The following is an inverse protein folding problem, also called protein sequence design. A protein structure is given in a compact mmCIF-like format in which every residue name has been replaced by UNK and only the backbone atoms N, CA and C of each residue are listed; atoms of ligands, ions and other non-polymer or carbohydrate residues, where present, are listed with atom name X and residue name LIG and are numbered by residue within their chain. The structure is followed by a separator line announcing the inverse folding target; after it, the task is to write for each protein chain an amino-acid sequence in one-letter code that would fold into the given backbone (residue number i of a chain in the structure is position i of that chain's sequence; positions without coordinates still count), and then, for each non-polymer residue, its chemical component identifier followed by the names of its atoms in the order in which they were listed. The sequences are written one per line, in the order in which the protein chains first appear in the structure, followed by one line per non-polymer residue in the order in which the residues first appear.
data_IF_538627076299
#
_entry.id   IF_538627076299
#
_cell.length_a   1.000
_cell.length_b   1.000
_cell.length_c   1.000
_cell.angle_alpha   90.00
_cell.angle_beta   90.00
_cell.angle_gamma   90.00
#
_symmetry.space_group_name_H-M   'P 1'
#
loop_
_entity.id
_entity.type
_entity.pdbx_description
1 polymer ?
#
# COMPACT_ATOMS: atom_id res chain seq x y z
N UNK A 1 -18.20 31.88 41.64
CA UNK A 1 -17.27 32.28 40.68
C UNK A 1 -18.08 31.80 39.41
N UNK A 2 -18.06 32.73 38.40
CA UNK A 2 -18.89 32.52 36.81
C UNK A 2 -18.09 32.02 36.33
N UNK A 3 -18.34 30.50 35.44
CA UNK A 3 -18.20 30.36 34.46
C UNK A 3 -18.31 31.10 33.25
N UNK A 4 -17.49 31.65 32.61
CA UNK A 4 -17.33 32.21 31.28
C UNK A 4 -17.76 31.09 29.96
N UNK A 5 -19.15 31.00 29.92
CA UNK A 5 -19.43 30.47 28.53
C UNK A 5 -18.39 30.94 27.02
N UNK A 6 -17.84 30.05 26.42
CA UNK A 6 -17.36 30.66 25.42
C UNK A 6 -17.79 30.05 24.00
N UNK A 7 -18.43 31.09 23.80
CA UNK A 7 -19.18 31.24 21.93
C UNK A 7 -18.56 30.69 21.25
N UNK A 8 -18.93 29.59 20.39
CA UNK A 8 -18.44 28.50 19.57
C UNK A 8 -19.32 29.03 17.87
N UNK A 9 -19.75 30.29 18.06
CA UNK A 9 -20.20 30.69 16.35
C UNK A 9 -19.46 31.32 15.59
N UNK A 10 -17.88 31.42 16.51
CA UNK A 10 -16.86 31.83 15.18
C UNK A 10 -16.40 30.49 13.82
N UNK A 11 -16.09 29.65 14.27
CA UNK A 11 -16.06 28.29 13.72
C UNK A 11 -16.60 28.08 12.81
N UNK A 12 -17.42 28.82 11.89
CA UNK A 12 -18.25 28.20 10.94
C UNK A 12 -17.74 29.19 9.80
N UNK A 13 -16.87 29.94 9.60
CA UNK A 13 -16.36 31.15 8.52
C UNK A 13 -15.03 30.42 8.56
N UNK A 14 -14.23 29.65 8.80
CA UNK A 14 -12.90 29.35 8.09
C UNK A 14 -12.67 28.63 7.52
N UNK A 15 -13.74 27.33 7.32
CA UNK A 15 -13.86 26.51 5.84
C UNK A 15 -13.94 26.93 4.31
N UNK A 16 -14.43 28.33 4.48
CA UNK A 16 -14.42 28.73 2.96
C UNK A 16 -13.27 29.56 2.74
N UNK A 17 -12.29 29.92 3.54
CA UNK A 17 -11.23 30.79 2.86
C UNK A 17 -9.96 30.25 2.12
N UNK A 18 -9.96 28.80 2.25
CA UNK A 18 -8.81 28.29 1.76
C UNK A 18 -8.71 27.20 0.63
N UNK A 19 -9.96 27.53 -0.24
CA UNK A 19 -10.26 26.59 -1.53
C UNK A 19 -10.26 27.60 -2.80
N UNK A 20 -8.94 28.32 -2.79
CA UNK A 20 -8.88 29.41 -4.59
C UNK A 20 -9.09 28.01 -5.42
N UNK A 21 -9.46 27.73 -6.09
CA UNK A 21 -8.80 26.56 -7.44
C UNK A 21 -7.50 26.87 -7.70
N UNK A 22 -6.72 26.19 -7.74
CA UNK A 22 -5.61 25.81 -8.37
C UNK A 22 -5.74 25.79 -9.71
N UNK A 23 -5.52 26.74 -10.53
CA UNK A 23 -5.40 26.60 -12.43
C UNK A 23 -4.44 25.38 -12.29
N UNK A 24 -4.72 24.38 -12.86
CA UNK A 24 -4.72 23.23 -12.69
C UNK A 24 -3.78 23.89 -14.44
N UNK A 25 -2.19 23.43 -14.92
CA UNK A 25 -1.81 23.31 -15.96
C UNK A 25 -2.43 22.25 -16.68
N UNK A 26 -2.62 22.15 -17.69
CA UNK A 26 -2.63 20.77 -18.56
C UNK A 26 -1.47 20.29 -19.32
N UNK A 27 -1.39 19.33 -18.84
CA UNK A 27 -0.51 18.29 -19.21
C UNK A 27 0.72 18.61 -18.37
N UNK A 28 0.38 17.51 -17.20
CA UNK A 28 1.42 16.52 -16.13
C UNK A 28 1.52 15.43 -16.05
N UNK A 29 1.25 14.71 -16.96
CA UNK A 29 1.08 13.44 -16.56
C UNK A 29 3.07 13.27 -17.07
N UNK A 30 3.66 13.60 -17.02
CA UNK A 30 5.40 13.36 -17.40
C UNK A 30 5.66 12.02 -17.67
N UNK A 31 5.93 12.03 -18.81
CA UNK A 31 6.31 11.13 -19.37
C UNK A 31 7.23 10.00 -18.39
N UNK A 32 7.07 8.83 -17.74
CA UNK A 32 7.95 8.17 -16.56
C UNK A 32 9.18 7.90 -17.22
N UNK A 33 10.63 7.96 -17.11
CA UNK A 33 11.43 7.76 -17.06
C UNK A 33 11.84 6.53 -17.66
N UNK A 34 12.94 6.26 -18.52
CA UNK A 34 13.44 4.81 -19.09
C UNK A 34 13.81 4.12 -18.23
N UNK A 35 13.28 2.00 -18.00
CA UNK A 35 13.59 1.91 -16.89
C UNK A 35 14.97 1.43 -16.28
N UNK A 36 15.72 1.08 -15.60
CA UNK A 36 17.07 1.55 -15.34
C UNK A 36 17.65 -0.18 -15.10
N UNK A 37 18.58 -0.20 -15.09
CA UNK A 37 19.83 -1.97 -15.79
C UNK A 37 20.68 -2.05 -14.37
N UNK A 38 20.68 -3.22 -13.73
CA UNK A 38 22.02 -3.50 -12.78
C UNK A 38 23.25 -3.61 -13.74
N UNK A 39 24.41 -2.87 -13.88
CA UNK A 39 25.47 -3.88 -14.26
C UNK A 39 26.04 -4.82 -13.87
N UNK A 40 26.40 -5.45 -15.00
CA UNK A 40 27.03 -6.43 -14.72
C UNK A 40 27.47 -6.84 -13.54
N UNK A 41 28.56 -5.58 -13.21
CA UNK A 41 29.40 -5.91 -12.07
C UNK A 41 28.55 -6.42 -11.08
N UNK A 42 27.48 -5.82 -10.54
CA UNK A 42 26.16 -5.71 -9.19
C UNK A 42 25.97 -6.82 -9.55
N UNK A 43 25.35 -7.48 -10.59
CA UNK A 43 25.13 -8.71 -10.98
C UNK A 43 25.71 -9.90 -10.38
N UNK A 44 27.30 -9.79 -10.79
CA UNK A 44 27.81 -10.84 -10.21
C UNK A 44 28.88 -10.46 -9.04
N UNK A 45 28.95 -9.54 -8.47
CA UNK A 45 29.60 -9.00 -7.28
C UNK A 45 28.48 -8.98 -6.00
N UNK A 46 27.32 -8.55 -6.24
CA UNK A 46 25.91 -8.47 -4.75
C UNK A 46 25.44 -9.73 -5.13
N UNK A 47 25.46 -10.49 -3.69
CA UNK A 47 24.83 -11.36 -3.08
C UNK A 47 23.57 -10.96 -2.65
N UNK A 48 22.37 -11.43 -3.37
CA UNK A 48 21.06 -11.14 -3.14
C UNK A 48 20.14 -12.03 -2.90
N UNK A 49 20.02 -11.56 -1.29
CA UNK A 49 18.98 -12.56 -0.67
C UNK A 49 16.98 -11.78 -0.54
N UNK A 50 16.90 -13.03 -1.57
CA UNK A 50 15.23 -12.99 -1.84
C UNK A 50 14.29 -13.49 -0.76
N UNK A 51 13.61 -13.05 -0.33
CA UNK A 51 12.47 -13.31 0.45
C UNK A 51 11.12 -13.45 0.50
N UNK A 52 10.38 -14.57 0.49
CA UNK A 52 9.28 -14.63 0.49
C UNK A 52 8.83 -15.96 0.72
N UNK A 53 7.39 -15.58 1.34
CA UNK A 53 6.96 -17.17 1.98
C UNK A 53 6.88 -18.31 0.90
N UNK A 54 6.89 -17.93 -0.58
CA UNK A 54 7.07 -19.21 -1.04
C UNK A 54 8.07 -19.42 -2.07
N UNK A 55 9.36 -18.64 -1.83
CA UNK A 55 10.57 -18.18 -2.65
C UNK A 55 10.99 -19.71 -3.08
N UNK A 56 11.06 -20.87 -2.34
CA UNK A 56 11.39 -22.06 -2.57
C UNK A 56 10.63 -22.43 -2.83
N UNK A 57 8.95 -22.14 -3.72
CA UNK A 57 8.02 -23.48 -4.13
C UNK A 57 8.37 -23.29 -5.86
N UNK A 58 7.28 -24.05 -6.55
CA UNK A 58 7.52 -24.38 -7.64
C UNK A 58 6.94 -23.75 -8.59
N UNK A 59 6.26 -23.20 -7.75
CA UNK A 59 5.20 -21.78 -8.90
C UNK A 59 3.95 -22.69 -8.68
N UNK A 60 2.83 -23.52 -8.01
CA UNK A 60 1.74 -24.20 -8.34
C UNK A 60 0.85 -23.15 -7.11
N UNK A 61 -0.60 -23.06 -7.57
CA UNK A 61 -1.41 -22.17 -6.62
C UNK A 61 -1.05 -23.41 -5.19
N UNK A 62 -0.89 -22.46 -4.19
CA UNK A 62 -0.97 -22.73 -2.55
C UNK A 62 -2.72 -23.15 -2.40
N UNK A 63 -2.56 -23.92 -1.32
CA UNK A 63 -4.23 -24.49 -0.90
C UNK A 63 -4.36 -23.55 0.21
N UNK A 64 -3.51 -22.61 1.15
CA UNK A 64 -3.72 -21.25 1.78
C UNK A 64 -3.60 -19.76 1.74
N UNK A 65 -2.86 -19.94 0.49
CA UNK A 65 -2.31 -18.73 0.25
C UNK A 65 -2.24 -18.62 -1.16
N UNK A 66 -3.29 -19.35 -2.21
CA UNK A 66 -3.85 -19.35 -3.51
C UNK A 66 -2.61 -18.64 -3.96
N UNK A 67 -2.64 -17.92 -4.84
CA UNK A 67 -1.70 -17.16 -6.13
C UNK A 67 -1.04 -16.80 -5.35
N UNK A 68 -0.40 -16.54 -4.24
CA UNK A 68 0.67 -15.65 -3.87
C UNK A 68 1.88 -16.78 -4.28
N UNK A 69 1.56 -18.35 -4.13
CA UNK A 69 2.51 -18.74 -4.63
C UNK A 69 3.17 -18.93 -5.81
N UNK A 70 2.43 -18.47 -6.93
CA UNK A 70 2.73 -18.37 -8.10
C UNK A 70 3.36 -16.89 -8.62
N UNK A 71 3.17 -15.49 -7.65
CA UNK A 71 3.67 -14.76 -7.81
C UNK A 71 5.13 -14.62 -7.34
N UNK A 72 5.19 -14.97 -5.93
CA UNK A 72 6.69 -15.09 -5.58
C UNK A 72 7.61 -15.96 -6.17
N UNK A 73 6.91 -17.06 -7.32
CA UNK A 73 8.19 -17.55 -8.19
C UNK A 73 8.07 -17.11 -9.49
N UNK A 74 6.98 -16.31 -9.95
CA UNK A 74 7.36 -15.53 -10.99
C UNK A 74 8.91 -14.15 -10.89
N UNK A 75 8.45 -13.80 -9.29
CA UNK A 75 9.27 -12.79 -9.12
C UNK A 75 10.94 -13.57 -9.02
N UNK A 76 10.93 -14.98 -8.59
CA UNK A 76 12.27 -15.36 -8.84
C UNK A 76 12.23 -15.91 -9.81
N UNK A 77 11.86 -16.05 -10.65
CA UNK A 77 12.17 -16.32 -11.69
C UNK A 77 12.73 -15.51 -13.03
N UNK A 78 12.11 -14.10 -12.28
CA UNK A 78 12.87 -13.37 -13.13
C UNK A 78 14.05 -13.21 -12.06
N UNK A 79 14.20 -12.69 -11.10
CA UNK A 79 15.55 -12.47 -10.80
C UNK A 79 16.74 -13.52 -11.12
N UNK A 80 16.25 -14.53 -11.07
CA UNK A 80 17.22 -15.84 -11.92
C UNK A 80 17.58 -15.33 -13.41
N UNK A 81 16.64 -15.16 -14.48
CA UNK A 81 16.98 -14.42 -15.56
C UNK A 81 17.62 -13.76 -15.50
N UNK A 82 17.65 -12.21 -14.64
CA UNK A 82 18.84 -11.17 -14.50
C UNK A 82 20.06 -11.25 -14.37
N UNK A 83 20.66 -13.13 -14.40
CA UNK A 83 21.57 -13.63 -13.97
C UNK A 83 22.18 -13.02 -12.34
N UNK A 84 21.78 -12.35 -12.04
CA UNK A 84 21.79 -12.33 -9.77
C UNK A 84 22.24 -13.37 -9.27
N UNK A 85 23.63 -12.72 -8.18
CA UNK A 85 23.83 -13.58 -7.56
C UNK A 85 23.01 -14.22 -6.48
N UNK A 86 22.33 -14.91 -6.63
CA UNK A 86 20.69 -15.43 -5.72
C UNK A 86 20.73 -16.05 -4.46
N UNK A 87 20.14 -15.84 -3.20
CA UNK A 87 19.90 -16.95 -2.52
C UNK A 87 18.67 -16.34 -1.77
N UNK A 88 17.69 -17.62 -1.53
CA UNK A 88 16.50 -17.91 -1.45
C UNK A 88 16.28 -18.39 0.22
N UNK A 89 15.65 -17.14 0.93
CA UNK A 89 14.20 -17.43 1.88
C UNK A 89 12.80 -17.75 2.15
N UNK A 90 12.68 -18.56 2.43
CA UNK A 90 10.72 -18.50 2.88
C UNK A 90 10.63 -17.79 4.11
N UNK A 91 11.41 -17.52 5.06
CA UNK A 91 11.60 -17.50 6.67
C UNK A 91 12.31 -16.31 7.08
N UNK A 92 11.90 -15.43 8.18
CA UNK A 92 13.01 -14.59 8.50
C UNK A 92 14.21 -15.13 9.33
N UNK A 93 14.45 -16.02 9.86
CA UNK A 93 14.88 -16.71 10.76
C UNK A 93 16.31 -16.75 10.39
N UNK A 94 16.22 -16.56 8.86
CA UNK A 94 17.58 -16.77 8.10
C UNK A 94 18.66 -15.30 8.62
N UNK A 95 17.82 -14.08 9.63
CA UNK A 95 18.45 -12.94 9.87
C UNK A 95 18.76 -12.80 11.28
N UNK A 96 18.28 -14.11 12.12
CA UNK A 96 18.63 -14.15 13.59
C UNK A 96 20.09 -14.64 13.46
N UNK A 97 20.59 -15.23 12.32
CA UNK A 97 21.98 -15.82 12.16
C UNK A 97 22.60 -14.23 11.21
N UNK A 98 23.83 -14.36 10.50
CA UNK A 98 24.69 -13.75 9.49
C UNK A 98 24.60 -14.26 8.57
N UNK A 99 23.44 -14.29 7.20
CA UNK A 99 23.48 -14.35 6.09
C UNK A 99 24.60 -13.36 5.47
N UNK A 100 25.41 -14.47 4.21
CA UNK A 100 25.97 -14.17 3.66
C UNK A 100 25.35 -13.38 2.06
N UNK A 101 25.03 -12.11 2.81
CA UNK A 101 24.38 -11.21 1.90
C UNK A 101 24.76 -9.92 1.91
N UNK A 102 24.48 -9.01 0.64
CA UNK A 102 25.46 -7.71 0.65
C UNK A 102 23.46 -7.01 0.59
N UNK A 103 22.83 -7.83 -0.27
CA UNK A 103 21.66 -6.70 0.07
C UNK A 103 20.23 -7.80 0.34
N UNK A 104 19.18 -7.56 0.62
CA UNK A 104 17.78 -8.28 1.05
C UNK A 104 17.01 -7.81 0.15
N UNK A 105 16.10 -8.74 -0.77
CA UNK A 105 14.76 -8.41 -1.12
C UNK A 105 13.71 -9.11 -0.01
N UNK A 106 13.16 -8.06 0.55
CA UNK A 106 12.37 -8.60 1.38
C UNK A 106 10.53 -8.69 0.45
N UNK A 107 9.83 -9.78 0.31
CA UNK A 107 8.36 -9.86 -0.07
C UNK A 107 7.53 -10.82 0.81
N UNK A 108 8.42 -10.66 2.38
CA UNK A 108 7.44 -12.06 3.51
C UNK A 108 7.08 -10.34 3.84
N UNK A 109 5.83 -10.11 3.52
CA UNK A 109 4.51 -9.44 4.03
C UNK A 109 3.66 -10.23 5.45
N UNK A 110 4.10 -9.56 6.43
CA UNK A 110 3.52 -10.08 7.78
C UNK A 110 3.43 -11.26 8.15
N UNK A 111 4.24 -11.57 9.25
CA UNK A 111 4.90 -12.72 9.85
C UNK A 111 3.99 -13.11 10.73
N UNK A 112 2.63 -12.82 10.48
CA UNK A 112 1.51 -13.36 11.42
C UNK A 112 1.32 -12.80 13.07
N UNK A 113 1.91 -11.53 13.04
CA UNK A 113 2.28 -10.73 14.51
C UNK A 113 1.84 -9.51 13.98
N UNK A 114 1.62 -8.51 14.98
CA UNK A 114 1.30 -7.09 14.75
C UNK A 114 3.21 -6.38 14.26
N UNK A 115 2.48 -5.21 13.73
CA UNK A 115 3.88 -4.94 12.76
C UNK A 115 4.51 -5.23 12.64
N UNK A 116 4.55 -6.46 11.55
CA UNK A 116 5.45 -7.45 11.07
C UNK A 116 6.03 -6.86 10.30
N UNK A 117 5.66 -5.87 9.30
CA UNK A 117 6.17 -5.34 8.54
C UNK A 117 7.09 -4.42 8.58
N UNK A 118 7.67 -4.09 9.62
CA UNK A 118 8.55 -3.80 9.91
C UNK A 118 9.78 -4.69 10.74
N UNK A 119 9.69 -6.22 10.54
CA UNK A 119 10.52 -6.71 11.41
C UNK A 119 11.80 -7.39 10.53
N UNK A 120 11.54 -7.37 9.31
CA UNK A 120 12.69 -7.61 7.85
C UNK A 120 13.80 -6.41 8.31
N UNK A 121 13.11 -5.43 8.10
CA UNK A 121 13.98 -3.54 7.38
C UNK A 121 14.60 -3.69 9.24
N UNK A 122 13.86 -4.29 10.45
CA UNK A 122 14.18 -3.82 11.35
C UNK A 122 15.59 -4.70 11.90
N UNK A 123 15.67 -6.10 11.40
CA UNK A 123 16.22 -7.20 11.35
C UNK A 123 18.13 -6.81 10.71
N UNK A 124 17.68 -5.95 9.43
CA UNK A 124 18.89 -5.82 8.45
C UNK A 124 19.64 -4.34 8.64
N UNK A 125 18.79 -3.29 9.60
CA UNK A 125 19.45 -2.64 10.06
C UNK A 125 20.46 -2.91 11.31
N UNK A 126 19.73 -3.84 12.14
CA UNK A 126 20.72 -4.04 13.24
C UNK A 126 22.05 -5.18 12.68
N UNK A 127 21.94 -5.95 11.39
CA UNK A 127 22.86 -6.81 10.55
C UNK A 127 23.93 -5.64 9.93
N UNK A 128 23.14 -4.66 9.92
CA UNK A 128 23.78 -3.64 8.89
C UNK A 128 23.71 -3.96 7.22
N UNK A 129 22.61 -4.85 6.69
CA UNK A 129 22.87 -5.10 5.48
C UNK A 129 21.80 -4.21 4.88
N UNK A 130 21.85 -3.58 3.83
CA UNK A 130 21.07 -3.16 2.88
C UNK A 130 19.95 -3.67 2.54
N UNK A 131 18.43 -3.11 1.96
CA UNK A 131 17.22 -3.74 1.86
C UNK A 131 16.84 -2.89 0.61
N UNK A 132 15.73 -3.49 0.17
CA UNK A 132 15.16 -3.14 -0.67
C UNK A 132 13.77 -2.62 0.19
N UNK A 133 13.22 -1.17 -0.35
CA UNK A 133 12.03 -0.52 0.19
C UNK A 133 11.89 0.34 0.93
N UNK A 134 10.97 0.57 2.37
CA UNK A 134 11.40 1.84 2.50
C UNK A 134 11.63 1.52 4.41
N UNK A 135 12.38 2.47 5.20
CA UNK A 135 12.66 2.11 6.41
C UNK A 135 11.75 1.29 7.56
N UNK A 136 12.00 0.76 8.41
CA UNK A 136 11.13 -0.11 9.41
C UNK A 136 9.81 1.45 9.89
N UNK A 137 10.53 2.65 10.13
CA UNK A 137 9.40 3.76 10.29
C UNK A 137 8.36 3.89 9.52
N UNK A 138 8.76 3.94 8.44
CA UNK A 138 7.70 4.19 7.17
C UNK A 138 7.23 3.23 6.94
N UNK A 139 7.62 2.01 6.96
CA UNK A 139 6.71 0.61 7.07
C UNK A 139 5.73 0.46 7.92
N UNK A 140 5.80 0.69 8.86
CA UNK A 140 5.03 1.07 10.13
C UNK A 140 3.90 2.01 10.02
N UNK A 141 4.51 3.18 9.61
CA UNK A 141 3.24 4.00 9.18
C UNK A 141 2.42 4.30 8.30
N UNK A 142 2.89 3.41 7.63
CA UNK A 142 2.10 2.95 6.08
C UNK A 142 1.10 1.88 6.18
N UNK A 143 1.76 1.02 7.09
CA UNK A 143 0.86 0.06 7.77
C UNK A 143 -0.22 -0.01 8.48
N UNK A 144 -0.20 1.11 9.70
CA UNK A 144 -0.89 1.57 10.43
C UNK A 144 -2.07 2.91 9.74
N UNK A 145 -3.16 2.68 9.12
CA UNK A 145 -4.33 3.27 8.75
C UNK A 145 -5.01 4.35 8.93
N UNK A 146 -4.70 4.45 10.89
CA UNK A 146 -5.00 5.60 11.38
C UNK A 146 -3.92 6.64 11.49
N UNK A 147 -2.67 6.42 11.33
CA UNK A 147 -1.28 7.18 11.54
C UNK A 147 -1.53 7.83 9.21
N UNK A 148 -1.83 6.52 8.75
CA UNK A 148 -1.24 7.14 7.34
C UNK A 148 -2.22 8.07 7.37
N UNK A 149 -3.88 7.92 7.24
CA UNK A 149 -4.77 8.90 7.55
C UNK A 149 -4.17 10.57 8.07
N UNK A 150 -3.58 10.21 8.95
CA UNK A 150 -3.51 11.61 10.11
C UNK A 150 -2.44 12.53 9.12
N UNK A 151 -1.31 11.85 8.39
CA UNK A 151 -0.53 12.25 7.76
C UNK A 151 -1.14 12.67 6.87
N UNK A 152 -1.94 11.74 5.79
CA UNK A 152 -2.56 12.63 4.66
C UNK A 152 -3.49 14.13 5.25
N UNK A 153 -4.24 14.12 6.00
CA UNK A 153 -4.89 14.86 6.44
C UNK A 153 -3.97 16.15 6.75
N UNK A 154 -2.60 15.53 7.20
CA UNK A 154 -2.20 16.98 7.79
C UNK A 154 -1.28 17.62 6.37
N UNK A 155 -1.44 16.68 5.14
CA UNK A 155 -0.92 17.03 3.78
C UNK A 155 -2.10 17.49 3.23
N UNK A 156 -3.44 17.74 3.66
CA UNK A 156 -4.77 18.11 2.73
C UNK A 156 -5.10 17.28 2.08
N UNK A 157 -4.81 16.23 2.40
CA UNK A 157 -5.04 14.88 1.28
C UNK A 157 -7.10 14.71 1.89
N UNK A 158 -8.23 15.04 1.29
CA UNK A 158 -9.69 14.32 1.69
C UNK A 158 -9.51 12.52 1.80
N UNK A 159 -9.64 12.79 3.43
CA UNK A 159 -9.93 10.91 3.64
C UNK A 159 -11.16 11.34 4.05
N UNK A 160 -12.18 9.53 4.27
CA UNK A 160 -13.17 9.87 5.14
C UNK A 160 -12.63 9.86 6.37
N UNK A 161 -14.02 10.56 7.51
CA UNK A 161 -13.71 10.68 8.91
C UNK A 161 -13.54 8.94 9.53
N UNK A 162 -12.57 9.21 10.67
CA UNK A 162 -12.60 7.86 11.03
C UNK A 162 -12.50 7.86 12.83
N UNK A 163 -12.88 6.90 13.22
CA UNK A 163 -12.62 6.75 14.90
C UNK A 163 -11.92 5.40 14.85
N UNK A 164 -10.85 5.19 15.99
CA UNK A 164 -9.84 4.21 15.64
C UNK A 164 -10.31 3.37 17.49
N UNK A 165 -10.64 2.53 17.43
CA UNK A 165 -11.16 1.55 18.76
C UNK A 165 -9.71 0.85 18.97
N UNK A 166 -8.79 1.13 20.04
CA UNK A 166 -7.83 0.77 20.44
C UNK A 166 -8.07 -1.10 21.41
N UNK A 167 -7.64 -2.03 21.36
CA UNK A 167 -7.82 -3.08 21.77
C UNK A 167 -7.38 -2.80 23.11
N UNK A 168 -8.59 -3.61 24.31
CA UNK A 168 -8.25 -3.12 25.85
C UNK A 168 -8.97 -1.74 26.05
N UNK A 169 -9.75 -1.12 25.27
CA UNK A 169 -10.15 0.31 25.39
C UNK A 169 -11.51 0.28 25.28
N UNK A 170 -12.56 1.15 26.20
CA UNK A 170 -13.55 1.49 26.07
C UNK A 170 -14.19 1.59 24.58
N UNK A 171 -15.49 0.90 24.29
CA UNK A 171 -15.78 0.73 22.77
C UNK A 171 -17.11 1.47 22.72
N UNK A 172 -17.20 3.09 22.99
CA UNK A 172 -17.78 3.99 22.77
C UNK A 172 -19.14 3.91 21.37
N UNK A 173 -20.21 4.17 21.38
CA UNK A 173 -21.02 4.61 20.45
C UNK A 173 -20.88 6.41 19.83
N UNK A 174 -21.11 7.17 20.92
CA UNK A 174 -20.55 8.69 20.39
C UNK A 174 -19.51 8.81 20.05
N UNK A 175 -18.03 8.35 19.82
CA UNK A 175 -17.08 7.97 18.99
C UNK A 175 -17.17 7.51 17.69
N UNK A 176 -17.71 7.00 17.42
CA UNK A 176 -18.48 6.19 16.23
C UNK A 176 -18.93 7.63 14.91
N UNK A 177 -18.28 7.45 14.14
CA UNK A 177 -18.57 7.93 12.90
C UNK A 177 -20.06 8.05 12.50
N UNK A 178 -20.79 8.68 12.26
CA UNK A 178 -22.17 8.62 11.69
C UNK A 178 -22.35 8.70 10.22
N UNK A 179 -23.01 7.54 9.86
CA UNK A 179 -23.22 6.91 8.11
C UNK A 179 -24.31 6.25 8.18
N UNK A 180 -24.59 5.89 7.21
CA UNK A 180 -25.67 4.83 6.77
C UNK A 180 -24.94 3.37 6.73
N UNK A 181 -23.63 3.14 6.20
CA UNK A 181 -23.06 2.42 6.14
C UNK A 181 -21.46 2.54 6.54
N UNK A 182 -20.82 1.62 7.38
CA UNK A 182 -19.95 1.84 8.04
C UNK A 182 -19.07 0.92 7.52
N UNK A 183 -17.52 0.83 7.44
CA UNK A 183 -16.58 -0.22 7.19
C UNK A 183 -16.06 -0.17 8.36
N UNK A 184 -15.81 -1.33 8.76
CA UNK A 184 -14.82 -1.72 10.03
C UNK A 184 -14.11 -2.74 10.21
N UNK A 185 -12.78 -2.51 10.37
CA UNK A 185 -11.32 -3.30 9.73
C UNK A 185 -10.60 -3.32 10.31
N UNK A 186 -9.39 -4.05 10.63
CA UNK A 186 -8.18 -3.97 11.69
C UNK A 186 -7.52 -2.52 10.88
N UNK A 187 -6.86 -2.04 12.17
CA UNK A 187 -6.00 -0.48 12.18
C UNK A 187 -4.90 -0.93 10.83
N UNK A 188 -3.78 -2.57 11.43
CA UNK A 188 -2.88 -2.44 10.78
C UNK A 188 -3.44 -3.87 9.70
N UNK A 189 -3.65 -3.92 8.78
CA UNK A 189 -4.01 -5.50 8.11
C UNK A 189 -4.02 -4.99 6.17
N UNK A 190 -3.80 -6.49 5.65
CA UNK A 190 -3.43 -6.02 3.99
C UNK A 190 -4.99 -7.12 3.42
N UNK A 191 -5.26 -7.17 2.52
CA UNK A 191 -5.49 -7.93 1.67
C UNK A 191 -6.94 -8.04 2.08
N UNK A 192 -7.57 -7.13 2.42
CA UNK A 192 -9.08 -7.32 3.35
C UNK A 192 -9.15 -8.11 4.33
N UNK A 193 -8.08 -8.19 4.56
CA UNK A 193 -8.23 -9.31 6.19
C UNK A 193 -9.21 -8.78 7.07
N UNK A 194 -10.10 -9.14 7.75
CA UNK A 194 -10.78 -8.86 8.96
C UNK A 194 -11.75 -7.60 8.48
N UNK A 195 -11.88 -7.36 6.91
CA UNK A 195 -12.98 -6.24 6.74
C UNK A 195 -14.58 -6.61 7.35
N UNK A 196 -14.88 -5.75 8.05
CA UNK A 196 -16.84 -5.59 7.79
C UNK A 196 -17.55 -4.69 7.89
N UNK A 197 -18.79 -5.08 7.11
CA UNK A 197 -19.73 -4.10 7.06
C UNK A 197 -20.66 -4.09 7.84
N UNK A 198 -21.20 -2.62 8.21
CA UNK A 198 -22.05 -2.84 9.70
C UNK A 198 -23.32 -1.31 9.05
N UNK A 199 -24.61 -1.49 9.66
CA UNK A 199 -25.33 -0.43 9.00
C UNK A 199 -25.83 0.37 10.11
N UNK A 200 -25.37 -0.19 11.21
CA UNK A 200 -25.76 0.42 12.70
C UNK A 200 -24.88 0.12 13.92
N UNK A 201 -24.37 0.11 14.63
CA UNK A 201 -23.80 0.55 16.04
C UNK A 201 -23.71 -0.46 16.78
N UNK A 202 -24.63 -1.73 16.92
CA UNK A 202 -25.34 -3.07 17.02
C UNK A 202 -23.95 -3.80 15.95
N UNK A 203 -23.91 -3.70 14.83
CA UNK A 203 -23.24 -4.16 13.90
C UNK A 203 -21.47 -3.92 14.17
N UNK A 204 -21.48 -2.43 14.19
CA UNK A 204 -20.15 -2.20 14.62
C UNK A 204 -20.01 -2.46 15.58
N UNK A 205 -20.17 -2.78 16.90
CA UNK A 205 -19.60 -3.01 18.22
C UNK A 205 -19.14 -4.27 17.92
N UNK A 206 -20.22 -5.59 17.50
CA UNK A 206 -19.80 -6.90 16.73
C UNK A 206 -18.60 -7.11 16.32
N UNK A 207 -18.24 -6.01 14.99
CA UNK A 207 -17.14 -6.29 14.56
C UNK A 207 -15.63 -6.00 15.28
N UNK A 208 -16.01 -4.70 15.83
CA UNK A 208 -15.04 -4.32 16.64
C UNK A 208 -14.58 -5.38 17.63
N UNK A 209 -15.36 -6.21 18.04
CA UNK A 209 -15.10 -7.19 19.10
C UNK A 209 -14.07 -8.17 18.95
N UNK A 210 -14.88 -8.85 17.39
CA UNK A 210 -14.65 -9.79 16.70
C UNK A 210 -12.60 -9.40 16.38
N UNK A 211 -12.35 -8.04 15.88
CA UNK A 211 -11.03 -7.77 15.72
C UNK A 211 -10.26 -7.53 16.94
N UNK A 212 -10.74 -7.26 17.81
CA UNK A 212 -9.81 -7.39 19.16
C UNK A 212 -10.09 -8.74 19.68
N UNK A 213 -10.58 -9.71 19.29
CA UNK A 213 -10.24 -11.11 19.83
C UNK A 213 -8.87 -11.56 18.72
N UNK A 214 -9.13 -11.13 17.93
CA UNK A 214 -7.62 -11.35 17.21
C UNK A 214 -6.92 -10.44 17.80
N UNK A 215 -6.49 -9.33 18.44
CA UNK A 215 -5.66 -8.90 18.91
C UNK A 215 -4.58 -7.53 18.04
N UNK A 216 -6.05 -6.97 17.65
CA UNK A 216 -6.06 -5.83 16.32
C UNK A 216 -6.83 -4.58 17.14
N UNK A 217 -6.26 -3.78 16.79
CA UNK A 217 -6.50 -2.47 16.85
C UNK A 217 -8.17 -2.57 15.93
N UNK A 218 -9.38 -2.10 15.99
CA UNK A 218 -10.16 -1.67 15.10
C UNK A 218 -10.43 -0.32 14.43
N UNK A 219 -10.20 0.12 13.14
CA UNK A 219 -10.55 1.77 12.48
C UNK A 219 -12.20 1.48 11.85
N UNK A 220 -12.97 2.30 12.20
CA UNK A 220 -14.18 2.44 11.54
C UNK A 220 -14.72 3.98 10.93
N UNK A 221 -15.01 3.70 9.73
CA UNK A 221 -15.41 4.91 8.69
C UNK A 221 -16.41 4.73 7.99
N UNK A 222 -16.68 6.07 7.45
CA UNK A 222 -18.37 5.69 6.37
C UNK A 222 -18.06 4.64 5.17
N UNK A 223 -18.81 4.46 4.93
CA UNK A 223 -18.48 3.29 2.99
C UNK A 223 -18.20 4.32 2.05
N UNK A 224 -17.41 4.50 2.04
CA UNK A 224 -16.99 5.72 0.59
C UNK A 224 -17.66 5.02 -0.95
N UNK A 225 -18.85 5.59 -1.52
CA UNK A 225 -19.07 4.70 -2.68
C UNK A 225 -18.45 4.71 -3.58
N UNK A 226 -18.21 4.73 -5.06
CA UNK A 226 -17.62 4.95 -6.18
C UNK A 226 -16.64 3.83 -6.21
N UNK A 227 -15.04 3.64 -6.79
CA UNK A 227 -13.98 2.80 -7.37
C UNK A 227 -12.80 3.10 -6.69
N UNK A 228 -12.21 1.93 -6.59
CA UNK A 228 -10.68 1.96 -6.48
C UNK A 228 -9.66 2.48 -7.15
N UNK A 229 -9.37 3.78 -7.31
CA UNK A 229 -7.92 3.87 -7.74
C UNK A 229 -6.58 3.69 -7.11
N UNK A 230 -5.47 3.20 -7.74
CA UNK A 230 -4.50 2.62 -7.02
C UNK A 230 -3.30 3.15 -8.38
N UNK A 231 -2.41 3.90 -7.61
CA UNK A 231 -1.43 4.38 -7.63
C UNK A 231 -0.41 4.20 -7.23
N UNK A 232 0.34 3.41 -8.79
CA UNK A 232 1.77 2.82 -7.86
C UNK A 232 2.76 3.73 -8.40
N UNK A 233 4.22 3.85 -7.72
CA UNK A 233 4.90 5.12 -7.41
C UNK A 233 6.51 3.79 -7.28
N UNK A 234 7.40 4.31 -8.20
CA UNK A 234 8.77 3.52 -8.31
C UNK A 234 9.51 4.96 -8.53
N UNK A 235 10.82 4.84 -7.45
CA UNK A 235 11.52 5.70 -7.45
C UNK A 235 12.88 5.73 -8.41
N UNK A 236 13.20 6.14 -9.35
CA UNK A 236 13.86 6.27 -10.26
C UNK A 236 14.81 7.40 -10.50
N UNK A 237 16.48 7.14 -9.87
CA UNK A 237 17.51 8.36 -9.67
C UNK A 237 17.33 9.04 -8.67
N UNK A 238 16.84 8.35 -7.19
CA UNK A 238 16.18 9.10 -6.20
C UNK A 238 15.18 9.79 -6.46
N UNK A 239 14.68 9.78 -7.44
CA UNK A 239 13.20 11.08 -7.30
C UNK A 239 11.68 9.75 -7.52
N UNK A 240 10.56 9.58 -6.71
CA UNK A 240 9.22 9.22 -7.27
C UNK A 240 8.92 9.46 -7.87
N UNK A 241 8.33 8.38 -9.03
CA UNK A 241 7.84 8.67 -10.66
C UNK A 241 6.49 8.03 -10.52
N UNK A 242 5.06 8.79 -10.51
CA UNK A 242 3.79 8.16 -10.94
C UNK A 242 3.63 7.34 -12.08
N UNK A 243 3.51 5.88 -12.20
CA UNK A 243 3.19 5.24 -13.17
C UNK A 243 1.67 5.04 -13.61
N UNK A 244 1.45 4.76 -14.39
CA UNK A 244 0.51 4.92 -14.98
C UNK A 244 -0.90 4.30 -13.73
N UNK A 245 -2.07 5.10 -13.42
CA UNK A 245 -2.77 4.82 -12.45
C UNK A 245 -3.92 3.57 -13.03
N UNK A 246 -4.12 2.66 -12.17
CA UNK A 246 -4.99 1.35 -12.32
C UNK A 246 -6.67 1.66 -11.65
N UNK A 247 -7.65 1.53 -12.55
CA UNK A 247 -8.94 0.86 -11.47
C UNK A 247 -9.43 -0.15 -11.58
N UNK A 248 -10.09 -0.88 -10.13
CA UNK A 248 -10.71 -1.98 -9.95
C UNK A 248 -12.07 -1.72 -10.83
N UNK A 249 -12.38 -1.85 -11.77
CA UNK A 249 -13.62 -2.11 -11.65
C UNK A 249 -14.76 -3.04 -11.47
N UNK A 250 -15.65 -2.69 -10.93
CA UNK A 250 -16.37 -4.04 -10.52
C UNK A 250 -17.62 -3.76 -10.76
N UNK A 251 -18.42 -4.93 -11.17
CA UNK A 251 -20.00 -5.15 -11.69
C UNK A 251 -20.85 -4.71 -10.28
N UNK A 252 -20.59 -4.59 -9.19
CA UNK A 252 -21.59 -4.07 -8.11
C UNK A 252 -20.00 -3.26 -7.32
N UNK A 253 -20.49 -1.83 -7.37
CA UNK A 253 -19.38 -0.65 -6.97
C UNK A 253 -19.35 -1.12 -5.32
N UNK A 254 -20.60 -1.44 -4.81
CA UNK A 254 -21.43 -1.61 -3.30
C UNK A 254 -20.77 -2.96 -3.05
N UNK A 255 -20.02 -3.86 -3.28
CA UNK A 255 -19.29 -5.11 -2.80
C UNK A 255 -18.18 -4.13 -2.34
N UNK A 256 -17.75 -5.24 -1.16
CA UNK A 256 -16.45 -5.29 -0.18
C UNK A 256 -15.66 -6.58 -0.87
N UNK A 257 -14.76 -6.14 -1.28
CA UNK A 257 -14.20 -7.50 -1.73
C UNK A 257 -13.31 -7.80 -0.49
N UNK A 258 -13.30 -9.46 -0.91
CA UNK A 258 -12.97 -10.50 0.93
C UNK A 258 -11.56 -10.79 0.59
N UNK A 259 -11.07 -11.33 1.45
CA UNK A 259 -9.26 -11.72 1.79
C UNK A 259 -9.62 -12.84 0.54
N UNK A 260 -10.49 -13.63 0.63
CA UNK A 260 -10.62 -15.05 0.06
C UNK A 260 -11.06 -14.73 -1.54
N UNK A 261 -11.41 -13.86 -1.87
CA UNK A 261 -11.41 -13.50 -3.73
C UNK A 261 -10.52 -12.67 -3.91
N UNK A 262 -9.67 -11.75 -3.40
CA UNK A 262 -8.19 -11.60 -3.75
C UNK A 262 -7.30 -12.14 -3.51
N UNK A 263 -7.28 -13.61 -3.29
CA UNK A 263 -5.99 -14.51 -3.09
C UNK A 263 -6.41 -15.55 -4.26
N UNK A 264 -7.73 -15.64 -4.81
CA UNK A 264 -8.39 -16.76 -5.51
C UNK A 264 -8.86 -17.84 -4.78
N UNK A 265 -9.02 -18.13 -3.56
CA UNK A 265 -9.37 -19.10 -2.53
C UNK A 265 -10.65 -19.52 -2.84
N UNK A 266 -11.42 -18.57 -3.44
CA UNK A 266 -12.82 -18.99 -3.70
C UNK A 266 -13.81 -18.87 -4.94
N UNK A 267 -14.26 -19.15 -5.27
CA UNK A 267 -14.70 -18.82 -6.44
C UNK A 267 -15.32 -16.77 -6.45
N UNK A 268 -15.41 -16.21 -7.15
CA UNK A 268 -15.66 -14.67 -6.75
C UNK A 268 -16.78 -14.13 -7.29
N UNK A 269 -18.00 -14.21 -6.03
CA UNK A 269 -19.51 -14.32 -6.57
C UNK A 269 -19.62 -12.47 -7.37
N UNK A 270 -18.58 -11.81 -7.56
CA UNK A 270 -18.95 -10.65 -8.30
C UNK A 270 -17.61 -10.63 -8.92
N UNK A 271 -18.00 -10.04 -10.35
CA UNK A 271 -16.46 -10.03 -11.12
C UNK A 271 -16.04 -8.42 -11.28
N UNK A 272 -14.73 -8.13 -10.90
CA UNK A 272 -13.60 -7.45 -11.22
C UNK A 272 -12.46 -7.25 -12.33
N UNK A 273 -12.38 -6.15 -12.66
CA UNK A 273 -11.30 -6.28 -13.65
C UNK A 273 -10.45 -5.08 -13.18
N UNK A 274 -8.89 -5.55 -13.31
CA UNK A 274 -8.30 -4.06 -13.45
C UNK A 274 -8.11 -3.41 -14.52
N UNK A 275 -8.21 -2.45 -14.87
CA UNK A 275 -8.53 -1.71 -16.18
C UNK A 275 -7.39 -0.22 -16.07
N UNK A 276 -7.12 0.44 -16.95
CA UNK A 276 -6.65 1.39 -17.00
C UNK A 276 -7.11 2.84 -16.51
N UNK A 277 -6.73 3.97 -15.54
CA UNK A 277 -6.91 4.86 -15.10
C UNK A 277 -6.64 5.99 -16.25
N UNK A 278 -7.31 6.54 -17.20
CA UNK A 278 -7.33 8.00 -17.40
C UNK A 278 -8.63 8.81 -17.84
N UNK A 279 -8.95 9.38 -16.38
CA UNK A 279 -9.59 10.18 -16.55
C UNK A 279 -8.95 11.80 -16.76
N UNK A 280 -9.33 12.88 -17.40
CA UNK A 280 -8.34 14.11 -17.84
C UNK A 280 -8.38 15.05 -16.54
N UNK A 281 -9.55 14.80 -15.69
CA UNK A 281 -9.20 15.65 -14.80
C UNK A 281 -9.00 15.20 -13.02
N UNK A 282 -9.35 13.59 -13.26
CA UNK A 282 -8.94 13.03 -12.08
C UNK A 282 -7.49 12.61 -12.25
N UNK A 283 -6.97 12.30 -12.46
CA UNK A 283 -5.76 11.78 -12.79
C UNK A 283 -4.30 12.95 -12.52
N UNK A 284 -4.58 14.34 -13.04
CA UNK A 284 -4.06 15.43 -12.24
C UNK A 284 -3.92 15.54 -10.92
N UNK A 285 -5.15 15.23 -10.32
CA UNK A 285 -5.51 15.61 -8.94
C UNK A 285 -5.23 14.55 -8.43
N UNK A 286 -5.23 13.20 -8.39
CA UNK A 286 -4.62 12.44 -7.35
C UNK A 286 -3.23 12.18 -7.82
N UNK A 287 -2.68 12.37 -8.81
CA UNK A 287 -1.60 12.78 -8.77
C UNK A 287 -0.32 13.70 -7.90
N UNK A 288 -1.57 14.84 -7.98
CA UNK A 288 -0.47 15.83 -6.51
C UNK A 288 -0.98 15.93 -4.93
N UNK A 289 -2.52 15.12 -5.19
CA UNK A 289 -2.37 14.29 -3.72
C UNK A 289 -1.68 13.37 -3.55
N UNK A 290 -0.85 12.70 -4.31
CA UNK A 290 0.04 11.66 -4.36
C UNK A 290 1.25 11.74 -3.80
N UNK A 291 1.67 13.04 -5.06
CA UNK A 291 3.08 13.96 -4.48
C UNK A 291 2.52 14.68 -2.92
N UNK A 292 1.96 15.08 -2.46
CA UNK A 292 1.99 15.38 -1.63
C UNK A 292 1.74 15.00 -0.05
N UNK A 293 1.40 13.49 -0.41
CA UNK A 293 1.14 12.42 1.20
C UNK A 293 2.88 11.70 1.11
N UNK A 294 3.02 11.53 -0.15
CA UNK A 294 4.31 10.63 -0.68
C UNK A 294 5.88 11.65 0.00
N UNK A 295 5.68 12.93 0.46
CA UNK A 295 6.64 13.50 0.94
C UNK A 295 7.03 13.23 2.67
N UNK A 296 6.29 12.36 3.49
CA UNK A 296 6.02 11.94 4.72
C UNK A 296 6.94 10.39 4.55
N UNK A 297 6.42 9.81 3.67
CA UNK A 297 7.54 8.10 3.10
C UNK A 297 8.37 7.92 2.63
N UNK A 298 9.35 9.47 2.27
CA UNK A 298 10.67 8.85 1.62
C UNK A 298 11.61 8.89 2.57
N UNK A 299 12.78 8.27 2.28
CA UNK A 299 12.95 7.27 0.86
C UNK A 299 12.28 6.04 1.18
N UNK A 300 11.50 5.60 -0.49
CA UNK A 300 11.28 4.66 -0.66
C UNK A 300 11.32 4.01 -2.39
N UNK A 301 11.57 2.69 -2.12
CA UNK A 301 12.08 2.44 -3.72
C UNK A 301 10.73 1.89 -4.86
N UNK A 302 9.68 1.90 -4.15
CA UNK A 302 8.05 1.17 -4.56
C UNK A 302 7.59 1.49 -3.55
N UNK A 303 6.14 1.90 -3.97
CA UNK A 303 4.88 2.32 -3.05
C UNK A 303 3.32 2.32 -3.87
N UNK A 304 2.38 2.23 -3.14
CA UNK A 304 1.11 2.45 -4.11
C UNK A 304 0.19 2.61 -2.73
N UNK A 305 -0.09 3.43 -3.70
CA UNK A 305 -1.54 4.91 -3.16
C UNK A 305 -2.96 4.66 -3.42
N UNK A 306 -3.65 4.63 -2.53
CA UNK A 306 -5.08 4.07 -2.70
C UNK A 306 -6.19 5.18 -2.23
N UNK A 307 -6.93 5.38 -3.29
CA UNK A 307 -7.90 6.35 -3.26
C UNK A 307 -9.53 5.82 -3.59
N UNK A 308 -10.14 6.08 -3.23
CA UNK A 308 -11.53 5.89 -3.32
C UNK A 308 -12.07 7.07 -4.32
N UNK A 309 -12.97 6.75 -5.51
CA UNK A 309 -12.94 7.94 -6.55
C UNK A 309 -14.75 7.95 -7.06
N UNK A 310 -15.39 8.93 -6.79
CA UNK A 310 -16.71 8.69 -7.22
C UNK A 310 -16.58 9.32 -8.87
N UNK A 311 -16.90 8.73 -9.53
CA UNK A 311 -16.76 9.69 -10.75
C UNK A 311 -18.24 10.14 -10.99
N UNK A 312 -19.35 9.69 -10.86
CA UNK A 312 -20.53 10.81 -11.02
C UNK A 312 -20.32 12.01 -10.11
N UNK A 313 -19.55 12.25 -9.17
CA UNK A 313 -19.74 13.55 -8.04
C UNK A 313 -17.99 14.24 -7.89
N UNK A 314 -17.48 13.42 -9.03
CA UNK A 314 -16.17 14.07 -9.21
C UNK A 314 -14.89 13.81 -7.42
N UNK A 315 -15.76 12.99 -6.87
CA UNK A 315 -15.09 13.23 -5.03
C UNK A 315 -14.14 12.01 -5.38
N UNK A 316 -12.91 12.60 -4.52
CA UNK A 316 -11.71 11.58 -4.60
C UNK A 316 -11.43 11.77 -3.62
N UNK A 317 -11.17 10.62 -2.36
CA UNK A 317 -10.54 10.30 -0.94
C UNK A 317 -9.34 9.25 -1.04
N UNK A 318 -8.77 9.91 -0.06
CA UNK A 318 -7.33 9.11 0.13
C UNK A 318 -8.05 7.72 0.83
N UNK A 319 -7.29 6.61 0.89
CA UNK A 319 -7.77 5.16 1.47
C UNK A 319 -6.49 4.70 2.45
N UNK A 320 -5.36 4.53 2.00
CA UNK A 320 -4.15 4.11 2.41
C UNK A 320 -2.94 4.17 1.52
N UNK A 321 -1.70 3.49 1.77
CA UNK A 321 -0.88 3.16 1.14
C UNK A 321 -0.11 2.53 1.73
N UNK A 322 0.87 1.21 0.80
CA UNK A 322 1.27 0.42 1.28
C UNK A 322 2.91 0.40 0.63
N UNK A 323 3.99 0.34 1.17
CA UNK A 323 5.42 0.54 0.66
C UNK A 323 6.18 -0.77 0.70
N UNK A 324 5.08 -2.17 0.65
CA UNK A 324 5.81 -3.35 0.54
C UNK A 324 4.48 -4.12 -0.39
N UNK A 325 4.04 -3.73 -1.15
CA UNK A 325 2.88 -4.04 -2.92
C UNK A 325 3.65 -5.28 -2.96
N UNK A 326 2.51 -6.21 -3.57
CA UNK A 326 2.53 -6.82 -4.13
C UNK A 326 3.00 -6.47 -5.94
N UNK A 327 3.62 -7.33 -6.37
CA UNK A 327 4.58 -7.04 -7.13
C UNK A 327 4.58 -8.10 -8.59
N UNK A 328 3.63 -8.57 -8.93
CA UNK A 328 2.96 -9.37 -9.45
C UNK A 328 2.41 -8.96 -11.21
N UNK A 329 2.53 -9.56 -12.10
CA UNK A 329 2.75 -8.92 -13.45
C UNK A 329 1.15 -8.91 -13.95
N UNK A 330 0.80 -9.78 -12.96
CA UNK A 330 -0.98 -9.44 -12.97
C UNK A 330 -1.58 -8.69 -11.87
N UNK A 331 -0.98 -7.93 -11.22
CA UNK A 331 -1.43 -6.87 -10.32
C UNK A 331 -1.07 -5.44 -10.99
N UNK A 332 -1.80 -4.55 -10.07
CA UNK A 332 -1.38 -3.09 -10.38
C UNK A 332 0.01 -2.53 -10.51
N UNK A 333 1.10 -3.09 -10.09
CA UNK A 333 2.75 -2.69 -10.59
C UNK A 333 2.66 -3.26 -12.11
N UNK A 334 2.30 -4.57 -12.16
CA UNK A 334 2.48 -5.41 -13.21
C UNK A 334 1.94 -4.34 -14.57
N UNK A 335 0.69 -4.55 -14.44
CA UNK A 335 -0.31 -3.65 -15.70
C UNK A 335 0.05 -2.23 -15.31
N UNK A 336 0.58 -1.18 -14.68
CA UNK A 336 1.05 -0.06 -15.03
C UNK A 336 2.01 -0.09 -15.79
N UNK A 337 3.15 -1.14 -15.25
CA UNK A 337 4.29 -1.26 -15.95
C UNK A 337 3.82 -1.59 -18.04
N UNK A 338 3.42 -2.54 -18.24
CA UNK A 338 3.16 -2.52 -19.44
C UNK A 338 2.05 -1.94 -20.26
N UNK A 339 1.46 -0.90 -19.21
CA UNK A 339 1.10 0.53 -19.86
C UNK A 339 1.91 1.72 -19.84
N UNK A 340 3.11 1.46 -19.37
CA UNK A 340 3.81 2.33 -19.30
C UNK A 340 5.10 2.21 -20.56
N UNK A 341 4.48 0.88 -21.33
CA UNK A 341 5.66 0.03 -22.13
C UNK A 341 7.01 -0.93 -22.19
N UNK A 342 7.02 -0.78 -20.23
CA UNK A 342 7.94 -2.23 -19.66
C UNK A 342 7.55 -3.48 -19.18
N UNK A 343 8.57 -4.40 -19.67
CA UNK A 343 8.33 -5.80 -19.26
C UNK A 343 8.70 -5.91 -18.18
N UNK A 344 7.89 -6.73 -17.31
CA UNK A 344 7.39 -7.62 -15.97
C UNK A 344 9.20 -7.09 -15.21
N UNK A 345 10.06 -7.85 -15.84
CA UNK A 345 11.22 -8.14 -15.65
C UNK A 345 12.29 -6.89 -15.38
N UNK A 346 12.25 -5.60 -16.24
CA UNK A 346 12.36 -4.13 -16.70
C UNK A 346 11.82 -3.79 -15.47
N UNK A 347 10.50 -3.63 -14.77
CA UNK A 347 9.63 -3.18 -13.90
C UNK A 347 10.89 -3.54 -12.44
N UNK A 348 11.26 -5.16 -12.24
CA UNK A 348 11.56 -5.46 -10.80
C UNK A 348 13.35 -5.25 -10.90
N UNK A 349 13.94 -5.02 -11.98
CA UNK A 349 15.04 -4.66 -12.80
C UNK A 349 15.28 -3.27 -11.83
N UNK A 350 14.14 -2.49 -12.69
CA UNK A 350 14.66 -1.18 -12.11
C UNK A 350 14.39 -0.67 -10.63
N UNK A 351 13.26 -1.77 -10.04
CA UNK A 351 13.19 -1.46 -8.60
C UNK A 351 14.44 -1.69 -7.74
N UNK A 352 14.97 -2.94 -7.85
CA UNK A 352 16.62 -3.12 -7.16
C UNK A 352 17.71 -2.40 -7.83
N UNK A 353 17.50 -1.93 -9.37
CA UNK A 353 18.66 -1.11 -9.56
C UNK A 353 18.56 0.10 -8.33
N UNK A 354 17.80 0.71 -8.17
CA UNK A 354 17.51 2.10 -7.59
C UNK A 354 17.45 1.35 -6.20
N UNK A 355 17.47 0.22 -5.81
CA UNK A 355 17.51 0.05 -3.93
C UNK A 355 19.19 0.01 -3.79
N UNK A 356 19.86 -0.86 -5.03
CA UNK A 356 21.52 -0.64 -5.18
C UNK A 356 21.98 0.56 -5.33
N UNK A 357 21.54 1.23 -5.82
CA UNK A 357 21.95 2.39 -6.13
C UNK A 357 21.98 3.46 -4.80
N UNK A 358 20.61 3.47 -3.97
CA UNK A 358 20.45 4.36 -3.15
C UNK A 358 21.67 3.59 -1.82
N UNK A 359 21.93 2.47 -1.85
CA UNK A 359 22.77 1.59 -0.71
C UNK A 359 24.39 1.82 -1.31
N UNK A 360 24.54 2.54 -2.39
CA UNK A 360 26.12 2.65 -3.27
C UNK A 360 26.43 1.07 -3.26
N UNK A 361 25.61 0.29 -4.12
CA UNK A 361 26.29 -1.32 -4.31
C UNK A 361 26.45 -0.66 -6.33
N UNK A 362 25.64 -0.07 -6.64
CA UNK A 362 25.97 0.30 -7.91
C UNK A 362 25.85 1.71 -8.25
N UNK A 363 26.97 2.42 -8.99
CA UNK A 363 26.67 3.79 -9.50
C UNK A 363 25.63 3.87 -10.06
#
# INVERSE_FOLDING_TARGET
MSYVRSDFSSFRNLTQAYFSPVKLRPNLVTAIADPLTISDRAKEEVRLLFMAKHALGDGSLHKEDGNHAIYHHEVRSILESLGLNLTLSNTYEILFGQPEADFVFPLLNRGGFLNSEMLIPLLCERLSIPYLGATPILRGLADDKHLAKLSARERGLPTAPWTIYRCGAPVEEKDCPVAERMVVKPNASSASWGIHDASDWVGVRQAVAEIHEEGHDAIVEPFLEGSDVEVPVVTINGEPQIMPMMLFEQADPSHLRTYWEKRDLVERGHKYQLVDFDHPEMCPQIAELTRRVMTDYRPFDYGRFEFRVNMDTGNVQFLELNLNCNLWSEKVFGRSAQRAGWTQAQLIETILAEGYRRHGLME
#
